data_IF_590282158593
#
_entry.id   IF_590282158593
#
_cell.length_a   1.000
_cell.length_b   1.000
_cell.length_c   1.000
_cell.angle_alpha   90.00
_cell.angle_beta   90.00
_cell.angle_gamma   90.00
#
_symmetry.space_group_name_H-M   'P 1'
#
loop_
_entity.id
_entity.type
_entity.pdbx_description
1 polymer ?
#
# COMPACT_ATOMS: atom_id res chain seq x y z
N UNK A 1 24.81 18.33 18.40
CA UNK A 1 24.11 17.82 19.64
C UNK A 1 23.19 17.95 18.42
N UNK A 2 23.08 16.53 17.74
CA UNK A 2 21.54 15.96 16.80
C UNK A 2 21.09 15.36 17.48
N UNK A 3 19.57 15.91 18.18
CA UNK A 3 19.01 15.46 18.95
C UNK A 3 17.93 14.14 18.08
N UNK A 4 17.69 12.94 18.52
CA UNK A 4 16.98 11.92 18.55
C UNK A 4 15.66 12.15 17.69
N UNK A 5 15.70 12.35 16.84
CA UNK A 5 14.49 11.86 15.62
C UNK A 5 14.15 10.72 15.06
N UNK A 6 15.03 9.54 14.83
CA UNK A 6 14.97 8.30 13.69
C UNK A 6 14.04 7.56 14.42
N UNK A 7 13.67 7.18 15.67
CA UNK A 7 12.34 6.45 16.36
C UNK A 7 11.04 7.15 15.85
N UNK A 8 10.88 8.67 15.65
CA UNK A 8 9.49 9.31 15.51
C UNK A 8 9.86 9.48 14.02
N UNK A 9 10.53 8.26 13.04
CA UNK A 9 10.45 8.64 11.55
C UNK A 9 9.73 7.53 11.06
N UNK A 10 9.93 6.30 11.92
CA UNK A 10 9.53 4.38 11.77
C UNK A 10 8.46 4.39 12.19
N UNK A 11 7.54 5.12 13.35
CA UNK A 11 6.49 5.53 14.10
C UNK A 11 5.47 6.48 12.49
N UNK A 12 5.90 7.25 12.34
CA UNK A 12 5.26 8.17 11.03
C UNK A 12 5.29 7.73 10.12
N UNK A 13 6.06 6.93 9.00
CA UNK A 13 6.05 5.90 8.34
C UNK A 13 5.14 5.16 7.88
N UNK A 14 4.80 4.21 9.45
CA UNK A 14 3.90 3.15 9.31
C UNK A 14 2.61 3.94 8.94
N UNK A 15 2.22 5.03 9.72
CA UNK A 15 0.70 5.77 10.03
C UNK A 15 0.81 6.46 8.35
N UNK A 16 2.01 7.02 7.62
CA UNK A 16 2.38 7.37 6.42
C UNK A 16 1.61 6.27 5.73
N UNK A 17 2.06 4.93 5.82
CA UNK A 17 1.84 3.92 5.05
C UNK A 17 0.83 3.41 5.01
N UNK A 18 -0.15 3.36 5.93
CA UNK A 18 -1.38 3.12 6.18
C UNK A 18 -2.59 3.83 5.59
N UNK A 19 -2.37 5.33 5.72
CA UNK A 19 -3.24 6.33 5.02
C UNK A 19 -2.98 5.94 3.74
N UNK A 20 -1.54 6.71 2.90
CA UNK A 20 -1.41 6.58 1.48
C UNK A 20 -1.63 4.90 0.61
N UNK A 21 -1.54 3.75 1.80
CA UNK A 21 -1.87 3.09 1.39
C UNK A 21 -3.74 2.68 0.78
N UNK A 22 -4.34 3.66 1.73
CA UNK A 22 -5.81 3.37 1.72
C UNK A 22 -5.84 4.15 0.58
N UNK A 23 -5.24 5.44 0.67
CA UNK A 23 -6.14 6.33 -0.67
C UNK A 23 -5.71 5.94 -1.61
N UNK A 24 -4.36 5.34 -1.95
CA UNK A 24 -3.56 4.97 -2.95
C UNK A 24 -4.78 3.96 -3.84
N UNK A 25 -5.25 2.56 -3.00
CA UNK A 25 -6.15 1.69 -3.59
C UNK A 25 -7.29 2.42 -3.95
N UNK A 26 -7.92 3.60 -3.49
CA UNK A 26 -9.20 3.99 -3.30
C UNK A 26 -9.34 4.89 -4.55
N UNK A 27 -8.01 5.74 -4.93
CA UNK A 27 -7.37 6.49 -6.03
C UNK A 27 -7.32 5.39 -7.46
N UNK A 28 -6.78 4.55 -7.11
CA UNK A 28 -6.86 3.02 -8.25
C UNK A 28 -8.01 2.37 -8.82
N UNK A 29 -9.40 2.54 -7.82
CA UNK A 29 -10.52 1.85 -7.78
C UNK A 29 -11.37 3.14 -8.74
N UNK A 30 -10.98 4.34 -8.38
CA UNK A 30 -11.61 5.35 -9.35
C UNK A 30 -11.49 5.42 -10.86
N UNK A 31 -9.91 5.37 -10.83
CA UNK A 31 -9.15 4.90 -12.35
C UNK A 31 -9.89 3.87 -12.89
N UNK A 32 -9.81 2.64 -12.16
CA UNK A 32 -10.77 1.41 -12.95
C UNK A 32 -12.21 1.28 -13.70
N UNK A 33 -12.66 2.37 -12.43
CA UNK A 33 -14.01 2.81 -12.37
C UNK A 33 -14.16 3.55 -13.65
N UNK A 34 -13.40 4.59 -14.05
CA UNK A 34 -13.53 5.38 -15.30
C UNK A 34 -13.15 4.80 -16.40
N UNK A 35 -11.71 3.90 -16.49
CA UNK A 35 -11.74 3.23 -17.61
C UNK A 35 -12.92 2.23 -18.24
N UNK A 36 -13.70 1.47 -17.20
CA UNK A 36 -14.31 0.53 -17.52
C UNK A 36 -15.46 1.53 -18.01
N UNK A 37 -16.08 2.62 -17.78
CA UNK A 37 -17.05 3.45 -18.43
C UNK A 37 -16.62 3.64 -19.70
N UNK A 38 -15.42 4.53 -19.73
CA UNK A 38 -15.19 4.69 -20.81
C UNK A 38 -15.43 3.70 -22.26
N UNK A 39 -14.96 2.27 -21.77
CA UNK A 39 -14.43 0.92 -22.50
C UNK A 39 -16.12 0.66 -22.55
N UNK A 40 -16.98 0.30 -22.03
CA UNK A 40 -18.54 0.83 -21.97
C UNK A 40 -19.12 1.60 -23.35
N UNK A 41 -18.35 2.86 -23.26
CA UNK A 41 -19.69 4.04 -23.50
C UNK A 41 -19.11 3.59 -25.37
N UNK A 42 -17.62 3.43 -25.73
CA UNK A 42 -16.94 3.45 -27.01
C UNK A 42 -17.16 1.94 -27.71
N UNK A 43 -17.65 1.35 -26.96
CA UNK A 43 -18.39 0.05 -26.97
C UNK A 43 -19.24 -0.31 -27.72
N UNK A 44 -20.39 0.60 -27.12
CA UNK A 44 -21.81 0.57 -27.27
C UNK A 44 -22.04 2.13 -28.49
N UNK A 45 -21.18 2.64 -28.74
CA UNK A 45 -21.42 3.43 -30.28
C UNK A 45 -21.55 2.77 -31.64
N UNK A 46 -22.41 1.89 -31.93
CA UNK A 46 -22.80 1.26 -32.98
C UNK A 46 -22.71 2.77 -34.00
N UNK A 47 -22.15 3.50 -34.30
CA UNK A 47 -21.71 4.34 -35.87
C UNK A 47 -21.23 3.70 -36.46
N UNK A 48 -21.34 3.36 -37.73
CA UNK A 48 -20.73 3.20 -39.10
C UNK A 48 -20.96 4.31 -39.80
N UNK A 49 -19.46 4.89 -40.10
CA UNK A 49 -19.35 6.47 -41.06
C UNK A 49 -18.64 5.51 -41.86
N UNK A 50 -19.18 5.25 -43.17
CA UNK A 50 -18.77 4.33 -44.20
C UNK A 50 -18.42 2.60 -44.12
N UNK A 51 -17.21 2.11 -44.43
CA UNK A 51 -16.63 0.94 -44.08
C UNK A 51 -15.72 0.76 -42.80
N UNK A 52 -15.91 2.22 -42.05
CA UNK A 52 -14.63 2.05 -40.67
C UNK A 52 -15.63 1.84 -39.49
N UNK A 53 -16.10 1.00 -38.78
CA UNK A 53 -16.33 -0.01 -37.75
C UNK A 53 -15.89 1.52 -36.77
N UNK A 54 -16.24 2.15 -35.74
CA UNK A 54 -15.61 2.95 -35.10
C UNK A 54 -15.42 2.11 -34.00
N UNK A 55 -16.02 0.81 -33.52
CA UNK A 55 -15.94 0.30 -32.48
C UNK A 55 -14.43 -0.81 -32.71
N UNK A 56 -14.48 -1.00 -33.62
CA UNK A 56 -13.42 -1.82 -34.71
C UNK A 56 -12.08 -1.17 -34.10
N UNK A 57 -12.43 0.02 -34.67
CA UNK A 57 -11.01 0.86 -34.44
C UNK A 57 -10.48 1.66 -33.19
N UNK A 58 -11.76 1.35 -32.31
CA UNK A 58 -11.43 1.82 -30.76
C UNK A 58 -10.56 0.41 -30.27
N UNK A 59 -10.83 -0.71 -30.47
CA UNK A 59 -10.54 -1.72 -30.11
C UNK A 59 -9.13 -2.03 -30.75
N UNK A 60 -8.80 -1.77 -31.42
CA UNK A 60 -7.58 -1.71 -32.16
C UNK A 60 -5.94 -0.64 -31.89
N UNK A 61 -7.12 -0.07 -31.19
CA UNK A 61 -6.01 1.62 -30.68
C UNK A 61 -6.47 1.94 -28.92
N UNK A 62 -7.35 2.36 -28.47
CA UNK A 62 -7.26 2.64 -26.97
C UNK A 62 -8.13 2.05 -26.39
N UNK A 63 -8.71 0.78 -27.05
CA UNK A 63 -8.96 -0.75 -26.43
C UNK A 63 -8.18 -1.49 -25.80
N UNK A 64 -7.25 -1.81 -26.41
CA UNK A 64 -6.02 -2.00 -26.16
C UNK A 64 -5.06 -1.09 -24.59
N UNK A 65 -5.03 -0.57 -24.82
CA UNK A 65 -4.01 0.15 -23.95
C UNK A 65 -5.09 0.22 -22.83
N UNK A 66 -7.06 0.52 -22.52
CA UNK A 66 -7.56 0.17 -21.44
C UNK A 66 -7.77 -1.25 -21.02
N UNK A 67 -7.61 -1.80 -21.68
CA UNK A 67 -8.05 -3.38 -21.29
C UNK A 67 -6.26 -3.97 -20.93
N UNK A 68 -5.38 -3.13 -21.52
CA UNK A 68 -3.62 -3.65 -20.61
C UNK A 68 -3.71 -3.03 -18.91
N UNK A 69 -4.52 -1.57 -18.83
CA UNK A 69 -4.50 -0.58 -17.59
C UNK A 69 -5.15 -1.81 -16.65
N UNK A 70 -6.94 -2.05 -17.25
CA UNK A 70 -7.59 -3.06 -16.39
C UNK A 70 -7.00 -4.26 -15.93
N UNK A 71 -6.41 -5.27 -16.77
CA UNK A 71 -5.94 -6.39 -16.24
C UNK A 71 -4.53 -6.12 -15.62
N UNK A 72 -3.65 -5.06 -15.39
CA UNK A 72 -2.88 -4.98 -14.74
C UNK A 72 -2.95 -3.95 -13.70
N UNK A 73 -4.32 -3.31 -12.81
CA UNK A 73 -4.62 -2.72 -12.15
C UNK A 73 -4.13 -2.91 -10.69
N UNK A 74 -4.45 -4.26 -10.36
CA UNK A 74 -4.37 -4.98 -9.56
C UNK A 74 -2.96 -4.61 -9.19
N UNK A 75 -2.31 -5.33 -10.03
CA UNK A 75 -0.98 -5.63 -10.36
C UNK A 75 0.06 -4.55 -9.71
N UNK A 76 -0.73 -3.15 -10.20
CA UNK A 76 0.03 -1.98 -10.18
C UNK A 76 -0.29 -1.32 -8.47
N UNK A 77 -1.68 -1.28 -8.04
CA UNK A 77 -2.21 -1.54 -6.74
C UNK A 77 -1.07 -2.13 -5.44
N UNK A 78 -0.96 -3.39 -5.81
CA UNK A 78 -0.73 -4.20 -5.25
C UNK A 78 1.10 -4.08 -4.89
N UNK A 79 1.48 -3.65 -6.04
CA UNK A 79 3.42 -3.29 -6.65
C UNK A 79 3.83 -1.74 -5.87
N UNK A 80 2.72 -0.72 -5.84
CA UNK A 80 2.42 0.18 -4.79
C UNK A 80 2.95 0.12 -3.49
N UNK A 81 2.23 -0.81 -2.73
CA UNK A 81 1.67 -1.13 -1.38
C UNK A 81 2.72 -2.03 -0.93
N UNK A 82 3.17 -2.82 -1.37
CA UNK A 82 4.65 -3.47 -1.18
C UNK A 82 5.71 -2.68 -1.57
N UNK A 83 5.49 -2.03 -1.94
CA UNK A 83 6.44 -0.86 -2.60
C UNK A 83 6.87 0.35 -1.33
N UNK A 84 5.84 0.64 -0.87
CA UNK A 84 5.45 1.33 0.68
C UNK A 84 6.02 0.10 1.60
N UNK A 85 5.65 -1.04 1.97
CA UNK A 85 6.30 -1.97 2.90
C UNK A 85 7.72 -1.68 3.22
N UNK A 86 7.83 -1.88 2.06
CA UNK A 86 10.05 -2.42 1.92
C UNK A 86 10.58 -1.08 1.79
N UNK A 87 9.86 0.03 1.31
CA UNK A 87 10.53 1.50 2.05
C UNK A 87 10.20 1.91 3.20
N UNK A 88 9.94 1.10 3.91
CA UNK A 88 9.82 1.85 5.66
C UNK A 88 10.92 0.49 6.18
N UNK A 89 11.18 -1.22 5.45
CA UNK A 89 12.16 -1.62 6.12
C UNK A 89 13.15 -1.11 5.75
N UNK A 90 13.47 -0.88 4.44
CA UNK A 90 15.10 0.04 4.00
C UNK A 90 15.15 1.22 4.91
N UNK A 91 14.20 1.98 5.25
CA UNK A 91 14.47 3.23 5.71
C UNK A 91 15.01 2.92 7.36
N UNK A 92 14.26 2.07 7.81
CA UNK A 92 14.02 1.70 9.36
C UNK A 92 15.70 0.86 9.32
N UNK A 93 16.14 0.53 8.05
CA UNK A 93 17.99 0.02 8.30
C UNK A 93 18.76 1.14 8.33
N UNK A 94 18.88 2.36 7.19
CA UNK A 94 19.07 3.42 7.27
C UNK A 94 19.05 3.97 8.11
N UNK A 95 17.97 4.48 8.79
CA UNK A 95 18.30 5.65 9.96
C UNK A 95 18.03 4.91 11.19
N UNK A 96 19.01 3.51 11.75
CA UNK A 96 19.38 2.70 12.81
C UNK A 96 19.86 3.68 13.87
N UNK A 97 19.39 3.91 14.51
CA UNK A 97 20.10 4.74 16.14
C UNK A 97 19.93 3.47 17.41
N UNK A 98 20.69 3.38 17.83
CA UNK A 98 21.27 2.62 19.23
C UNK A 98 20.48 3.17 20.22
N UNK A 99 19.32 3.08 20.54
CA UNK A 99 18.72 3.47 21.79
C UNK A 99 17.70 1.97 22.25
N UNK A 100 18.27 1.42 23.12
CA UNK A 100 17.33 0.12 23.96
C UNK A 100 16.56 0.61 24.77
N UNK A 101 16.13 2.30 24.65
CA UNK A 101 15.03 2.58 25.87
C UNK A 101 13.53 3.07 25.24
N UNK A 102 13.80 2.74 23.39
CA UNK A 102 12.58 3.30 22.98
C UNK A 102 11.90 2.55 22.69
N UNK A 103 12.35 1.03 22.96
CA UNK A 103 11.50 -0.13 22.52
C UNK A 103 9.67 -0.31 23.15
N UNK A 104 9.29 0.84 24.50
CA UNK A 104 8.12 0.43 25.09
C UNK A 104 7.57 1.65 24.77
N UNK A 105 8.14 3.29 23.79
CA UNK A 105 7.15 4.24 23.59
C UNK A 105 7.05 3.62 21.72
N UNK A 106 7.64 2.63 21.14
CA UNK A 106 7.62 2.15 20.23
C UNK A 106 6.19 0.78 20.32
N UNK A 107 6.24 -0.06 21.39
CA UNK A 107 5.02 -0.44 21.35
C UNK A 107 3.76 -0.09 21.50
N UNK A 108 4.15 1.53 22.36
CA UNK A 108 2.27 2.10 22.59
C UNK A 108 2.19 2.64 21.09
N UNK A 109 3.37 2.92 19.83
CA UNK A 109 2.74 3.57 18.86
C UNK A 109 2.45 2.72 17.87
N UNK A 110 2.81 1.10 18.18
CA UNK A 110 2.49 -0.08 17.15
C UNK A 110 0.70 -0.15 17.34
N UNK A 111 0.47 -0.10 19.07
CA UNK A 111 -1.11 0.16 19.40
C UNK A 111 -1.71 0.97 18.79
N UNK A 112 -1.35 2.28 18.82
CA UNK A 112 -2.13 3.63 18.33
C UNK A 112 -1.96 2.92 16.50
N UNK A 113 -1.28 2.73 16.08
CA UNK A 113 -1.17 2.57 14.44
C UNK A 113 -2.14 1.24 14.00
N UNK A 114 -2.20 0.27 14.92
CA UNK A 114 -3.28 -1.09 15.13
C UNK A 114 -4.51 -0.64 15.40
N UNK A 115 -4.88 0.21 16.15
CA UNK A 115 -6.34 0.81 15.88
C UNK A 115 -6.44 1.72 14.66
N UNK A 116 -5.59 2.94 14.02
CA UNK A 116 -5.83 2.84 12.61
C UNK A 116 -5.86 1.92 11.96
N UNK A 117 -5.23 1.05 11.96
CA UNK A 117 -5.24 0.22 10.57
C UNK A 117 -6.53 -0.48 10.60
N UNK A 118 -7.27 -1.06 11.77
CA UNK A 118 -8.71 -1.33 12.06
C UNK A 118 -9.86 -0.46 11.56
N UNK A 119 -9.74 0.56 11.99
CA UNK A 119 -10.42 1.87 11.44
C UNK A 119 -10.30 2.06 10.06
N UNK A 120 -9.18 1.82 9.19
CA UNK A 120 -9.27 2.01 7.75
C UNK A 120 -9.72 0.95 7.01
N UNK A 121 -9.45 -0.41 7.49
CA UNK A 121 -10.31 -1.44 7.25
C UNK A 121 -11.60 -1.26 6.96
N UNK A 122 -12.15 -0.71 8.28
CA UNK A 122 -14.09 -0.86 8.66
C UNK A 122 -14.06 0.22 7.78
N UNK A 123 -13.57 1.59 7.45
CA UNK A 123 -13.78 2.67 6.53
C UNK A 123 -13.76 2.00 5.20
N UNK A 124 -12.74 1.72 4.75
CA UNK A 124 -12.73 0.44 3.61
C UNK A 124 -13.50 -0.24 2.99
N UNK A 125 -14.28 -1.13 3.90
CA UNK A 125 -15.17 -1.86 3.68
C UNK A 125 -16.63 -1.21 3.93
N UNK A 126 -16.59 -0.11 4.54
CA UNK A 126 -18.36 0.56 4.24
C UNK A 126 -18.35 0.93 2.90
N UNK A 127 -16.85 1.68 2.68
CA UNK A 127 -16.63 2.53 1.00
C UNK A 127 -17.03 1.35 0.06
N UNK A 128 -16.25 -0.22 -0.26
CA UNK A 128 -16.46 -1.21 -1.23
C UNK A 128 -18.20 -1.48 -0.99
N UNK A 129 -18.58 -1.29 -0.12
CA UNK A 129 -19.97 -2.32 0.22
C UNK A 129 -21.01 -0.82 0.11
N UNK A 130 -20.53 0.27 0.03
CA UNK A 130 -21.73 1.57 -0.82
C UNK A 130 -22.85 1.00 -1.51
N UNK A 131 -22.27 0.61 -2.88
CA UNK A 131 -22.29 0.50 -4.12
C UNK A 131 -22.24 -0.87 -4.54
N UNK A 132 -22.69 -1.58 -5.66
CA UNK A 132 -22.68 -3.09 -6.34
C UNK A 132 -21.56 -2.59 -7.29
N UNK A 133 -21.08 -1.80 -8.16
CA UNK A 133 -20.41 -1.36 -8.91
C UNK A 133 -19.29 -1.50 -8.12
N UNK A 134 -18.96 -0.25 -6.69
CA UNK A 134 -17.70 -0.47 -5.88
C UNK A 134 -17.16 -1.41 -5.70
N UNK A 135 -18.32 -2.16 -5.55
CA UNK A 135 -17.80 -3.85 -4.73
C UNK A 135 -17.35 -4.74 -5.94
N UNK A 136 -18.01 -4.34 -7.17
CA UNK A 136 -17.31 -5.18 -8.39
C UNK A 136 -16.08 -5.23 -8.32
N UNK A 137 -15.62 -3.79 -8.81
CA UNK A 137 -14.27 -3.54 -8.83
C UNK A 137 -13.07 -3.46 -7.75
N UNK A 138 -13.54 -3.59 -6.84
CA UNK A 138 -12.71 -3.51 -5.68
C UNK A 138 -12.47 -5.23 -5.06
N UNK A 139 -13.35 -6.15 -5.89
CA UNK A 139 -13.84 -7.24 -5.00
C UNK A 139 -13.33 -8.18 -6.73
N UNK A 140 -13.02 -7.74 -7.73
CA UNK A 140 -12.91 -8.61 -8.92
C UNK A 140 -11.64 -7.97 -9.60
N UNK A 141 -11.76 -6.35 -10.03
CA UNK A 141 -10.66 -5.89 -10.42
C UNK A 141 -9.12 -5.79 -9.79
N UNK A 142 -9.47 -5.57 -8.55
CA UNK A 142 -8.26 -4.97 -7.66
C UNK A 142 -8.27 -5.92 -6.24
N UNK A 143 -8.54 -6.92 -6.36
CA UNK A 143 -8.45 -8.24 -5.41
C UNK A 143 -7.64 -8.29 -4.18
N UNK A 144 -6.55 -8.07 -5.36
CA UNK A 144 -4.97 -8.59 -3.94
C UNK A 144 -4.83 -6.93 -3.49
N UNK A 145 -5.10 -5.80 -3.81
CA UNK A 145 -5.24 -4.97 -3.37
C UNK A 145 -6.05 -4.29 -2.46
N UNK A 146 -7.33 -4.69 -2.52
CA UNK A 146 -8.37 -4.88 -1.65
C UNK A 146 -8.16 -5.64 -0.49
N UNK A 147 -8.02 -6.93 -0.60
CA UNK A 147 -7.66 -8.15 0.28
C UNK A 147 -6.13 -7.74 1.55
N UNK A 148 -4.91 -6.75 0.59
CA UNK A 148 -4.64 -6.41 1.85
C UNK A 148 -4.80 -5.14 2.11
N UNK A 149 -5.47 -4.00 2.11
CA UNK A 149 -6.20 -2.85 2.96
C UNK A 149 -7.40 -3.55 3.76
N UNK A 150 -7.77 -4.64 3.68
CA UNK A 150 -8.84 -5.23 4.15
C UNK A 150 -8.45 -6.36 5.59
N UNK A 151 -6.94 -6.28 5.20
CA UNK A 151 -6.00 -7.11 6.23
C UNK A 151 -4.91 -6.24 6.78
N UNK A 152 -4.78 -4.66 6.67
CA UNK A 152 -4.12 -4.14 6.80
C UNK A 152 -3.86 -4.03 8.58
N UNK A 153 -4.91 -4.41 9.85
CA UNK A 153 -4.42 -5.02 10.85
C UNK A 153 -3.80 -6.32 11.02
N UNK A 154 -3.73 -6.97 10.12
CA UNK A 154 -2.57 -8.44 10.85
C UNK A 154 -1.52 -7.99 10.15
N UNK A 155 -0.90 -7.09 8.53
CA UNK A 155 -0.29 -6.75 7.82
C UNK A 155 1.00 -5.84 8.93
N UNK A 156 0.01 -5.04 9.61
CA UNK A 156 1.21 -3.64 10.20
C UNK A 156 2.04 -4.22 11.65
N UNK A 157 1.39 -5.59 12.63
CA UNK A 157 2.02 -6.55 13.62
C UNK A 157 3.63 -6.96 12.90
N UNK A 158 2.84 -7.77 11.61
CA UNK A 158 4.09 -8.24 11.05
C UNK A 158 5.40 -7.65 10.73
N UNK A 159 5.27 -6.36 9.72
CA UNK A 159 5.71 -5.52 9.56
C UNK A 159 7.09 -4.28 10.55
N UNK A 160 6.35 -4.30 11.73
CA UNK A 160 6.33 -3.75 12.87
C UNK A 160 7.51 -4.84 13.57
N UNK A 161 7.03 -6.32 13.67
CA UNK A 161 8.13 -7.16 14.26
C UNK A 161 9.38 -7.23 13.62
N UNK A 162 9.57 -6.93 11.63
CA UNK A 162 10.87 -7.09 11.34
C UNK A 162 10.93 -5.82 11.25
N UNK A 163 10.60 -4.95 11.55
CA UNK A 163 11.00 -3.51 11.99
C UNK A 163 12.00 -3.62 12.76
N UNK A 164 11.12 -4.41 14.43
CA UNK A 164 12.36 -4.59 15.05
C UNK A 164 13.29 -5.53 15.58
N UNK A 165 13.08 -6.47 14.55
CA UNK A 165 14.22 -7.59 14.15
C UNK A 165 15.58 -6.88 13.81
N UNK A 166 15.32 -5.87 12.85
CA UNK A 166 16.46 -5.99 12.09
C UNK A 166 16.55 -4.55 13.07
N UNK A 167 16.14 -3.44 13.57
CA UNK A 167 16.71 -2.33 14.06
C UNK A 167 17.34 -2.65 15.53
N UNK A 168 16.54 -3.83 16.13
CA UNK A 168 17.11 -4.56 17.34
C UNK A 168 18.25 -5.57 17.49
N UNK A 169 17.59 -6.92 16.37
CA UNK A 169 18.24 -8.34 16.84
C UNK A 169 18.91 -8.03 16.14
N UNK A 170 19.56 -7.75 14.88
CA UNK A 170 20.64 -7.96 13.71
C UNK A 170 22.01 -7.98 14.06
N UNK A 171 22.77 -6.69 15.16
CA UNK A 171 23.54 -5.97 15.44
C UNK A 171 23.97 -5.70 17.22
N UNK A 172 24.43 -6.72 17.30
CA UNK A 172 25.03 -6.72 18.56
C UNK A 172 26.37 -6.01 18.69
N UNK A 173 26.90 -5.08 19.26
CA UNK A 173 27.40 -4.12 19.42
C UNK A 173 28.62 -5.23 20.26
N UNK A 174 29.46 -5.34 19.52
CA UNK A 174 31.07 -6.01 19.61
C UNK A 174 31.66 -5.83 21.04
N UNK A 175 31.97 -6.52 21.58
CA UNK A 175 32.59 -6.57 23.10
C UNK A 175 34.38 -5.75 22.56
N UNK A 176 34.07 -4.69 22.56
CA UNK A 176 35.24 -3.60 22.65
C UNK A 176 36.49 -4.06 23.61
N UNK A 177 37.42 -4.68 22.89
CA UNK A 177 38.89 -5.64 23.35
C UNK A 177 39.27 -4.91 24.68
N UNK A 178 38.99 -3.87 24.63
CA UNK A 178 39.52 -2.67 26.04
C UNK A 178 39.19 -3.12 27.66
N UNK A 179 38.03 -4.08 27.53
CA UNK A 179 37.96 -4.76 28.86
C UNK A 179 38.19 -5.94 29.65
N UNK A 180 39.27 -6.59 28.35
CA UNK A 180 40.19 -7.77 28.75
C UNK A 180 41.86 -7.18 29.31
N UNK A 181 41.67 -5.52 29.98
CA UNK A 181 43.07 -5.18 29.90
C UNK A 181 43.25 -3.98 30.87
N UNK A 182 42.34 -3.90 32.36
CA UNK A 182 42.71 -3.53 33.09
C UNK A 182 42.51 -3.82 34.61
#
# INVERSE_FOLDING_TARGET
>A
MVKNKAGKLNAFMLFVLIFLGFMGVIIMGIFVYGANLIDQTFTSIDIEIGEVNFTESYDDTLGIGINVFLNSADNYGLLLLLGMIVLIIVSSFVFREKQKVWIVAEFAILIIAFIFAVTIQGAYNTVINSSTELLDIYSVDLINSSRFILNLHIIIPIVWAFIIIISYGLFKKERTFSDLGA
#
